data_IF_455125108720
#
_entry.id   IF_455125108720
#
_cell.length_a   1.000
_cell.length_b   1.000
_cell.length_c   1.000
_cell.angle_alpha   90.00
_cell.angle_beta   90.00
_cell.angle_gamma   90.00
#
_symmetry.space_group_name_H-M   'P 1'
#
loop_
_entity.id
_entity.type
_entity.pdbx_description
1 polymer ?
#
# COMPACT_ATOMS: atom_id res chain seq x y z
N UNK A 1 -1.94 7.20 -7.07
CA UNK A 1 -2.06 5.93 -6.56
C UNK A 1 -2.77 5.88 -5.07
N UNK A 2 -3.53 5.23 -5.14
CA UNK A 2 -4.04 4.69 -3.79
C UNK A 2 -3.16 4.33 -2.79
N UNK A 3 -2.57 3.51 -2.99
CA UNK A 3 -1.14 2.80 -2.01
C UNK A 3 -0.61 4.53 -1.77
N UNK A 4 -0.08 5.18 -2.74
CA UNK A 4 0.67 6.43 -1.76
C UNK A 4 -0.40 7.48 -1.15
N UNK A 5 -1.27 7.22 -1.68
CA UNK A 5 -2.69 8.21 -0.73
C UNK A 5 -2.61 7.74 0.91
N UNK A 6 -3.01 6.41 0.73
CA UNK A 6 -2.99 5.61 1.86
C UNK A 6 -1.78 6.26 3.16
N UNK A 7 -0.43 5.77 2.32
CA UNK A 7 0.14 6.33 3.40
C UNK A 7 0.67 7.23 3.60
N UNK A 8 0.63 8.38 2.69
CA UNK A 8 0.77 9.77 3.20
C UNK A 8 -0.67 9.78 4.20
N UNK A 9 -1.57 9.62 3.93
CA UNK A 9 -2.71 10.17 5.34
C UNK A 9 -2.27 9.15 6.56
N UNK A 10 -2.42 7.67 6.55
CA UNK A 10 -1.58 7.22 7.61
C UNK A 10 -1.06 6.77 8.30
N UNK A 11 0.65 7.21 7.62
CA UNK A 11 1.76 7.21 7.84
C UNK A 11 2.43 5.11 7.92
N UNK A 12 3.32 5.07 9.02
CA UNK A 12 3.67 3.52 8.37
C UNK A 12 2.43 2.52 8.86
N UNK A 13 2.04 1.63 8.18
CA UNK A 13 0.99 0.67 8.63
C UNK A 13 1.45 -0.52 8.52
N UNK A 14 0.78 -1.72 8.57
CA UNK A 14 1.02 -3.10 8.67
C UNK A 14 1.16 -3.88 7.19
N UNK A 15 1.38 -4.80 6.76
CA UNK A 15 0.52 -5.10 5.40
C UNK A 15 -0.61 -5.52 5.15
N UNK A 16 -1.29 -5.87 6.07
CA UNK A 16 -3.05 -6.30 6.47
C UNK A 16 -3.43 -5.41 6.02
N UNK A 17 -2.82 -4.03 7.24
CA UNK A 17 -4.10 -2.91 7.37
C UNK A 17 -3.59 -2.04 5.78
N UNK A 18 -2.72 -2.04 5.16
CA UNK A 18 -2.85 -1.56 3.46
C UNK A 18 -3.28 -2.37 2.43
N UNK A 19 -3.66 -3.46 2.37
CA UNK A 19 -4.29 -4.23 1.84
C UNK A 19 -6.24 -3.56 2.30
N UNK A 20 -6.24 -3.93 3.14
CA UNK A 20 -7.55 -3.66 3.70
C UNK A 20 -8.06 -2.09 3.32
N UNK A 21 -7.23 -1.14 3.94
CA UNK A 21 -7.41 0.55 3.81
C UNK A 21 -7.78 0.92 2.37
N UNK A 22 -6.55 -0.08 1.60
CA UNK A 22 -6.66 0.97 0.21
C UNK A 22 -7.83 0.05 -0.75
N UNK A 23 -8.37 -1.24 -0.06
CA UNK A 23 -9.27 -1.97 -0.86
C UNK A 23 -10.41 -1.79 -0.71
N UNK A 24 -10.60 -0.85 0.44
CA UNK A 24 -11.47 0.04 1.00
C UNK A 24 -11.81 1.68 0.16
N UNK A 25 -10.27 2.32 -0.65
CA UNK A 25 -10.18 3.39 -1.25
C UNK A 25 -10.57 3.18 -2.25
N UNK A 26 -10.03 2.05 -3.16
CA UNK A 26 -10.74 1.52 -4.31
C UNK A 26 -12.11 1.66 -4.78
N UNK A 27 -13.17 1.02 -3.70
CA UNK A 27 -14.13 0.57 -3.23
C UNK A 27 -14.82 1.78 -3.54
N UNK A 28 -14.32 2.60 -2.47
CA UNK A 28 -15.26 3.86 -1.89
C UNK A 28 -15.27 4.74 -3.69
N UNK A 29 -14.04 4.98 -3.81
CA UNK A 29 -13.65 5.95 -5.50
C UNK A 29 -14.62 4.86 -6.80
N UNK A 30 -15.25 4.21 -6.30
CA UNK A 30 -15.22 3.60 -7.35
C UNK A 30 -15.12 3.27 -8.39
N UNK A 31 -13.67 2.94 -8.27
CA UNK A 31 -12.52 2.55 -9.30
C UNK A 31 -13.03 1.11 -10.07
N UNK A 32 -13.20 1.33 -11.39
CA UNK A 32 -13.46 0.00 -12.19
C UNK A 32 -12.59 -0.89 -11.92
N UNK A 33 -12.54 -2.28 -11.29
CA UNK A 33 -11.49 -3.32 -11.04
C UNK A 33 -12.12 -4.26 -11.94
N UNK A 34 -11.30 -5.27 -12.32
CA UNK A 34 -11.67 -6.38 -12.97
C UNK A 34 -10.87 -7.17 -12.28
N UNK A 35 -11.22 -8.66 -11.50
CA UNK A 35 -9.99 -9.44 -11.19
C UNK A 35 -9.80 -9.27 -9.43
N UNK A 36 -8.75 -9.90 -9.20
CA UNK A 36 -8.66 -9.98 -7.45
C UNK A 36 -8.00 -8.95 -6.88
N UNK A 37 -8.59 -8.09 -5.95
CA UNK A 37 -7.83 -6.17 -5.99
C UNK A 37 -7.01 -6.62 -4.64
N UNK A 38 -6.62 -7.64 -3.99
CA UNK A 38 -5.54 -7.99 -3.18
C UNK A 38 -4.67 -8.23 -4.14
N UNK A 39 -4.29 -9.01 -5.50
CA UNK A 39 -3.61 -9.17 -6.06
C UNK A 39 -3.01 -8.17 -6.91
N UNK A 40 -3.86 -6.83 -7.38
CA UNK A 40 -3.41 -5.84 -7.81
C UNK A 40 -2.89 -4.65 -6.64
N UNK A 41 -3.40 -4.86 -5.24
CA UNK A 41 -2.84 -4.16 -4.71
C UNK A 41 -0.99 -4.87 -3.95
N UNK A 42 -0.92 -6.15 -4.30
CA UNK A 42 0.05 -6.31 -4.24
C UNK A 42 1.35 -6.58 -5.46
N UNK A 43 0.82 -6.40 -6.42
CA UNK A 43 1.30 -6.02 -7.86
C UNK A 43 1.77 -4.14 -7.77
N UNK A 44 0.82 -3.72 -7.18
CA UNK A 44 1.56 -2.05 -7.09
C UNK A 44 2.55 -1.77 -6.38
N UNK A 45 2.01 -2.47 -4.70
CA UNK A 45 3.02 -2.29 -3.59
C UNK A 45 4.44 -2.99 -4.44
N UNK A 46 4.79 -3.77 -5.05
CA UNK A 46 6.33 -4.01 -5.56
C UNK A 46 6.28 -3.19 -6.49
N UNK A 47 5.78 -2.99 -7.35
CA UNK A 47 6.47 -1.75 -8.49
C UNK A 47 6.70 -0.36 -7.87
N UNK A 48 5.99 0.23 -6.85
CA UNK A 48 6.03 0.95 -5.85
C UNK A 48 7.25 0.47 -5.10
N UNK A 49 8.19 -0.02 -4.21
CA UNK A 49 8.91 -0.50 -3.22
C UNK A 49 10.15 -0.67 -4.45
N UNK A 50 10.25 -1.22 -5.99
CA UNK A 50 11.26 -1.25 -6.71
C UNK A 50 11.18 -0.21 -7.09
N UNK A 51 10.53 1.11 -7.40
CA UNK A 51 11.22 2.45 -7.90
C UNK A 51 10.98 3.15 -6.57
N UNK A 52 11.42 2.77 -5.40
CA UNK A 52 11.88 3.47 -4.21
C UNK A 52 10.32 5.24 -3.48
N UNK A 53 9.72 4.25 -4.00
CA UNK A 53 9.10 4.99 -3.44
C UNK A 53 8.12 5.45 -1.82
N UNK A 54 8.19 3.41 -1.90
CA UNK A 54 8.16 3.08 -0.49
C UNK A 54 8.57 2.03 0.04
N UNK A 55 8.90 1.99 1.70
CA UNK A 55 9.68 0.89 2.10
C UNK A 55 9.11 -0.28 2.96
N UNK A 56 9.88 -1.02 2.86
CA UNK A 56 9.30 -2.38 4.03
C UNK A 56 10.39 -2.03 5.18
N UNK A 57 9.05 -2.38 6.41
CA UNK A 57 9.86 -2.16 7.58
C UNK A 57 9.71 -3.37 8.17
N UNK A 58 10.27 -3.84 8.69
CA UNK A 58 10.12 -5.41 10.00
C UNK A 58 10.49 -5.13 10.60
N UNK A 59 9.86 -4.68 12.00
CA UNK A 59 9.78 -4.62 13.36
C UNK A 59 9.10 -6.13 14.28
N UNK A 60 10.27 -6.43 15.14
CA UNK A 60 9.15 -7.84 15.67
C UNK A 60 8.62 -9.03 14.30
N UNK A 61 7.88 -9.42 14.92
CA UNK A 61 7.16 -10.29 14.13
C UNK A 61 6.24 -9.66 12.78
N UNK A 62 5.94 -8.31 12.58
CA UNK A 62 5.23 -7.31 12.08
C UNK A 62 5.94 -6.54 10.47
N UNK A 63 5.53 -6.55 9.71
CA UNK A 63 6.06 -6.42 8.50
C UNK A 63 5.19 -4.87 8.31
N UNK A 64 5.66 -3.64 8.39
CA UNK A 64 4.90 -2.55 8.08
C UNK A 64 5.43 -2.03 6.64
N UNK A 65 4.59 -1.00 5.79
CA UNK A 65 5.19 -0.13 4.83
C UNK A 65 4.86 1.24 5.15
N UNK A 66 5.87 2.20 4.42
CA UNK A 66 5.72 3.35 4.57
C UNK A 66 6.06 4.04 3.13
N UNK A 67 5.73 5.37 3.27
CA UNK A 67 6.71 6.20 2.11
C UNK A 67 8.11 6.45 2.08
N UNK A 68 8.99 5.92 1.48
CA UNK A 68 9.94 6.40 1.53
C UNK A 68 10.60 7.64 1.65
N UNK A 69 11.40 8.26 2.45
CA UNK A 69 11.82 9.51 2.40
C UNK A 69 13.18 9.85 2.30
N UNK A 70 12.93 10.24 1.11
CA UNK A 70 14.13 10.76 0.04
C UNK A 70 14.58 11.90 0.58
N UNK A 71 15.03 12.18 1.32
CA UNK A 71 15.89 13.58 1.84
C UNK A 71 17.53 13.81 1.32
#
# INVERSE_FOLDING_TARGET
>A
SAILDVLTFHGAITHTELITITSAEIIKNKIPFEGNIGWHIEWVKLDLESKGLIQRIKDKNKLYFSLKNNS
#
